data_IF_275485828367
#
_entry.id   IF_275485828367
#
_cell.length_a   1.000
_cell.length_b   1.000
_cell.length_c   1.000
_cell.angle_alpha   90.00
_cell.angle_beta   90.00
_cell.angle_gamma   90.00
#
_symmetry.space_group_name_H-M   'P 1'
#
loop_
_entity.id
_entity.type
_entity.pdbx_description
1 polymer ?
#
# COMPACT_ATOMS: atom_id res chain seq x y z
N UNK A 1 9.47 -24.27 -12.43
CA UNK A 1 9.23 -25.59 -13.23
C UNK A 1 9.17 -25.32 -14.54
N UNK A 2 10.34 -26.14 -15.37
CA UNK A 2 10.43 -25.47 -16.67
C UNK A 2 9.62 -26.59 -17.74
N UNK A 3 8.64 -25.99 -18.61
CA UNK A 3 7.09 -26.29 -19.59
C UNK A 3 8.13 -26.86 -20.33
N UNK A 4 8.13 -28.46 -20.87
CA UNK A 4 8.76 -28.88 -21.78
C UNK A 4 7.84 -29.24 -22.93
N UNK A 5 8.25 -28.70 -23.97
CA UNK A 5 7.34 -28.63 -25.26
C UNK A 5 8.10 -29.68 -26.15
N UNK A 6 6.93 -30.52 -26.20
CA UNK A 6 6.87 -31.76 -26.99
C UNK A 6 6.87 -31.49 -28.53
N UNK A 7 7.59 -31.34 -29.13
CA UNK A 7 7.21 -31.19 -31.04
C UNK A 7 7.64 -32.37 -31.71
N UNK A 8 6.20 -33.97 -31.60
CA UNK A 8 6.29 -34.55 -32.48
C UNK A 8 6.33 -34.08 -34.05
N UNK A 9 7.62 -34.37 -34.52
CA UNK A 9 7.52 -34.36 -36.28
C UNK A 9 7.49 -35.96 -36.78
N UNK A 10 6.54 -35.99 -37.34
CA UNK A 10 6.05 -36.85 -38.39
C UNK A 10 7.15 -37.36 -39.44
N UNK A 11 7.81 -38.26 -39.21
CA UNK A 11 8.27 -38.34 -40.71
C UNK A 11 7.49 -39.00 -41.33
N UNK A 12 7.24 -38.46 -42.70
CA UNK A 12 6.79 -38.89 -43.70
C UNK A 12 7.20 -40.41 -44.21
N UNK A 13 6.89 -41.10 -43.76
CA UNK A 13 8.09 -42.59 -44.78
C UNK A 13 7.00 -43.22 -45.48
N UNK A 14 7.10 -42.58 -47.10
CA UNK A 14 6.11 -43.65 -47.70
C UNK A 14 6.82 -45.35 -47.91
N UNK A 15 6.30 -46.22 -47.07
CA UNK A 15 6.22 -47.54 -47.16
C UNK A 15 4.78 -47.94 -47.87
N UNK A 16 5.22 -48.64 -49.42
CA UNK A 16 3.89 -49.22 -49.48
C UNK A 16 2.93 -50.41 -49.31
N UNK A 17 2.01 -50.07 -47.99
CA UNK A 17 1.77 -51.30 -47.82
C UNK A 17 -0.13 -51.08 -48.44
N UNK A 18 -0.64 -52.50 -48.67
CA UNK A 18 -1.68 -52.43 -49.27
C UNK A 18 -2.75 -51.85 -48.61
N UNK A 19 -3.86 -51.57 -49.44
CA UNK A 19 -4.93 -49.98 -49.06
C UNK A 19 -5.58 -50.75 -47.72
N UNK A 20 -5.95 -52.36 -48.04
CA UNK A 20 -7.11 -53.01 -46.77
C UNK A 20 -6.32 -53.30 -45.70
N UNK A 21 -4.69 -52.87 -45.62
CA UNK A 21 -3.80 -53.38 -44.61
C UNK A 21 -3.79 -51.63 -43.59
N UNK A 22 -4.00 -51.03 -45.03
CA UNK A 22 -4.09 -49.49 -44.22
C UNK A 22 -5.59 -49.41 -43.60
N UNK A 23 -6.91 -49.68 -44.24
CA UNK A 23 -7.93 -49.36 -43.41
C UNK A 23 -7.97 -50.56 -42.40
N UNK A 24 -7.47 -51.21 -41.77
CA UNK A 24 -7.50 -52.44 -40.95
C UNK A 24 -6.95 -52.06 -39.75
N UNK A 25 -5.37 -51.31 -40.14
CA UNK A 25 -4.65 -50.53 -39.17
C UNK A 25 -5.35 -49.33 -38.57
N UNK A 26 -6.14 -48.90 -39.38
CA UNK A 26 -6.74 -47.17 -38.83
C UNK A 26 -7.38 -47.72 -38.06
N UNK A 27 -8.77 -48.82 -38.30
CA UNK A 27 -9.38 -48.98 -37.80
C UNK A 27 -9.09 -49.67 -36.02
N UNK A 28 -7.80 -50.33 -36.24
CA UNK A 28 -7.33 -50.92 -34.72
C UNK A 28 -6.84 -49.64 -34.07
N UNK A 29 -6.34 -48.87 -34.89
CA UNK A 29 -6.00 -47.80 -34.20
C UNK A 29 -6.67 -47.19 -33.54
N UNK A 30 -8.00 -46.53 -33.94
CA UNK A 30 -9.04 -45.57 -33.87
C UNK A 30 -9.72 -46.49 -33.10
N UNK A 31 -9.82 -48.18 -32.88
CA UNK A 31 -10.39 -48.78 -31.71
C UNK A 31 -9.31 -48.65 -30.25
N UNK A 32 -8.07 -49.01 -30.24
CA UNK A 32 -7.53 -48.61 -29.22
C UNK A 32 -7.63 -47.33 -28.52
N UNK A 33 -7.47 -46.23 -29.86
CA UNK A 33 -8.12 -44.54 -29.64
C UNK A 33 -9.25 -44.46 -28.72
N UNK A 34 -10.30 -44.96 -28.98
CA UNK A 34 -11.59 -45.37 -28.25
C UNK A 34 -11.72 -45.50 -27.27
N UNK A 35 -11.06 -47.07 -27.34
CA UNK A 35 -11.01 -48.16 -25.72
C UNK A 35 -10.18 -47.27 -24.64
N UNK A 36 -9.17 -46.31 -25.49
CA UNK A 36 -8.45 -45.96 -23.83
C UNK A 36 -9.11 -44.24 -23.50
N UNK A 37 -9.96 -43.94 -24.35
CA UNK A 37 -11.12 -43.04 -24.01
C UNK A 37 -11.81 -42.85 -23.66
N UNK A 38 -12.38 -44.72 -23.60
CA UNK A 38 -13.70 -45.32 -23.18
C UNK A 38 -13.13 -45.62 -21.16
N UNK A 39 -11.88 -45.90 -21.38
CA UNK A 39 -10.90 -46.59 -20.13
C UNK A 39 -10.96 -45.26 -18.66
N UNK A 40 -10.69 -43.78 -19.46
CA UNK A 40 -10.72 -42.48 -18.68
C UNK A 40 -12.18 -42.18 -18.99
N UNK A 41 -13.21 -43.05 -18.88
CA UNK A 41 -14.49 -42.85 -18.57
C UNK A 41 -14.78 -43.63 -17.55
N UNK A 42 -14.01 -43.29 -16.39
CA UNK A 42 -14.73 -43.85 -15.06
C UNK A 42 -15.73 -42.60 -14.65
N UNK A 43 -16.61 -43.01 -14.42
CA UNK A 43 -17.71 -42.10 -14.20
C UNK A 43 -17.75 -41.25 -13.47
N UNK A 44 -17.58 -39.72 -12.79
CA UNK A 44 -17.55 -39.05 -12.28
C UNK A 44 -18.21 -40.10 -11.01
N UNK A 45 -16.77 -39.81 -9.68
CA UNK A 45 -17.66 -40.77 -8.37
C UNK A 45 -18.39 -39.27 -7.83
N UNK A 46 -19.64 -40.27 -8.26
CA UNK A 46 -21.29 -39.40 -7.91
C UNK A 46 -20.77 -39.54 -6.09
N UNK A 47 -19.76 -38.80 -5.45
CA UNK A 47 -19.59 -38.74 -4.06
C UNK A 47 -18.56 -37.95 -3.62
N UNK A 48 -17.92 -36.74 -4.15
CA UNK A 48 -17.54 -35.62 -3.30
C UNK A 48 -18.71 -34.43 -2.88
N UNK A 49 -19.60 -35.13 -2.58
CA UNK A 49 -20.11 -33.81 -1.54
C UNK A 49 -20.03 -34.48 -0.22
N UNK A 50 -18.82 -33.92 0.33
CA UNK A 50 -18.79 -34.31 2.04
C UNK A 50 -20.04 -33.98 2.16
N UNK A 51 -20.35 -35.30 3.21
CA UNK A 51 -22.18 -35.31 3.89
C UNK A 51 -22.27 -33.98 4.49
N UNK A 52 -22.87 -33.09 3.74
CA UNK A 52 -23.15 -31.48 4.55
C UNK A 52 -23.86 -31.36 5.38
N UNK A 53 -25.02 -32.43 6.04
CA UNK A 53 -24.97 -32.83 7.27
C UNK A 53 -24.17 -32.79 8.87
N UNK A 54 -23.47 -33.94 8.12
CA UNK A 54 -22.13 -34.23 8.94
C UNK A 54 -20.98 -34.03 9.12
N UNK A 55 -20.46 -32.49 8.16
CA UNK A 55 -19.75 -31.64 8.21
C UNK A 55 -20.65 -29.75 8.81
N UNK A 56 -21.96 -30.05 8.60
CA UNK A 56 -22.44 -29.00 9.30
C UNK A 56 -22.28 -29.60 10.70
N UNK A 57 -22.92 -30.74 11.51
CA UNK A 57 -23.07 -30.91 12.59
C UNK A 57 -21.99 -30.96 13.36
N UNK A 58 -20.33 -31.25 12.66
CA UNK A 58 -19.01 -31.37 13.19
C UNK A 58 -17.85 -30.44 11.69
N UNK A 59 -18.32 -29.36 11.93
CA UNK A 59 -17.45 -28.65 11.48
C UNK A 59 -15.97 -28.16 10.82
N UNK A 60 -15.46 -28.54 9.86
CA UNK A 60 -13.89 -29.13 9.81
C UNK A 60 -13.37 -27.80 10.27
N UNK A 61 -11.92 -27.97 10.08
CA UNK A 61 -10.94 -27.00 10.66
C UNK A 61 -11.00 -25.59 9.79
N UNK A 62 -11.12 -26.01 8.73
CA UNK A 62 -11.47 -24.88 7.32
C UNK A 62 -12.80 -24.03 7.30
N UNK A 63 -13.56 -24.52 8.11
CA UNK A 63 -14.70 -23.48 8.50
C UNK A 63 -14.72 -23.10 9.89
N UNK A 64 -14.06 -23.14 10.48
CA UNK A 64 -13.54 -22.69 12.25
C UNK A 64 -13.40 -20.96 11.84
N UNK A 65 -13.60 -19.71 12.80
CA UNK A 65 -12.70 -18.70 12.63
C UNK A 65 -11.76 -18.54 12.76
N UNK A 66 -11.02 -17.35 12.52
CA UNK A 66 -9.97 -17.20 13.28
C UNK A 66 -9.85 -15.75 14.06
N UNK A 67 -9.40 -15.40 14.60
CA UNK A 67 -9.45 -13.94 15.34
C UNK A 67 -8.01 -13.05 15.43
N UNK A 68 -8.35 -11.87 15.77
CA UNK A 68 -7.23 -10.78 15.78
C UNK A 68 -7.03 -11.17 17.12
N UNK A 69 -5.14 -11.06 17.39
CA UNK A 69 -4.47 -11.18 18.92
C UNK A 69 -3.62 -10.57 18.80
N UNK A 70 -3.83 -9.50 19.55
CA UNK A 70 -3.28 -8.11 19.63
C UNK A 70 -2.31 -8.37 20.71
N UNK A 71 -0.77 -8.28 20.97
CA UNK A 71 0.02 -8.26 21.95
C UNK A 71 0.49 -6.83 22.82
N UNK A 72 -0.21 -6.14 23.61
CA UNK A 72 -0.32 -5.12 23.70
C UNK A 72 0.86 -4.62 24.31
N UNK A 73 1.79 -3.69 23.64
CA UNK A 73 3.22 -2.58 24.07
C UNK A 73 3.77 -3.87 25.02
N UNK A 74 4.12 -5.07 24.63
CA UNK A 74 5.15 -5.64 25.26
C UNK A 74 4.48 -6.38 26.39
N UNK A 75 3.31 -6.27 26.75
CA UNK A 75 2.49 -7.19 27.94
C UNK A 75 2.25 -8.53 27.61
N UNK A 76 3.44 -9.46 27.61
CA UNK A 76 3.60 -10.48 27.42
C UNK A 76 4.13 -11.77 28.34
N UNK A 77 3.43 -12.96 28.67
CA UNK A 77 3.77 -13.96 29.53
C UNK A 77 3.88 -15.17 28.69
N UNK A 78 4.62 -16.01 28.90
CA UNK A 78 4.26 -17.40 28.46
C UNK A 78 3.27 -18.64 28.98
N UNK A 79 2.95 -18.03 30.08
CA UNK A 79 1.67 -18.54 30.83
C UNK A 79 0.16 -17.75 30.39
N UNK A 80 0.30 -16.75 30.23
CA UNK A 80 -0.82 -16.06 29.25
C UNK A 80 -1.19 -16.19 27.64
N UNK A 81 0.10 -16.81 27.21
CA UNK A 81 0.09 -17.06 26.10
C UNK A 81 -0.23 -18.63 26.02
N UNK A 82 -0.31 -19.62 27.02
CA UNK A 82 -0.51 -20.53 27.09
C UNK A 82 -2.23 -20.90 27.41
N UNK A 83 -2.94 -19.83 28.33
CA UNK A 83 -4.13 -20.01 28.89
C UNK A 83 -4.99 -19.17 27.32
N UNK A 84 -4.24 -18.42 26.67
CA UNK A 84 -5.08 -17.95 25.61
C UNK A 84 -5.24 -18.93 24.29
N UNK A 85 -4.34 -19.61 24.38
CA UNK A 85 -4.19 -20.65 23.38
C UNK A 85 -4.87 -21.90 23.53
N UNK A 86 -4.74 -22.43 24.67
CA UNK A 86 -5.78 -23.23 25.30
C UNK A 86 -6.88 -23.01 24.90
N UNK A 87 -7.46 -21.82 25.49
CA UNK A 87 -9.03 -21.23 25.12
C UNK A 87 -9.47 -21.42 23.58
N UNK A 88 -8.72 -20.66 22.92
CA UNK A 88 -9.05 -20.64 21.57
C UNK A 88 -9.32 -21.86 20.97
N UNK A 89 -8.76 -23.39 21.38
CA UNK A 89 -8.48 -24.63 20.99
C UNK A 89 -9.98 -25.11 21.45
N UNK A 90 -10.28 -24.58 22.95
CA UNK A 90 -11.20 -25.45 24.08
C UNK A 90 -12.52 -25.12 23.13
N UNK A 91 -12.87 -23.59 22.87
CA UNK A 91 -13.93 -23.02 22.51
C UNK A 91 -14.15 -23.07 21.02
N UNK A 92 -13.31 -23.87 20.20
CA UNK A 92 -13.83 -24.67 18.56
C UNK A 92 -13.28 -23.24 17.57
N UNK A 93 -12.23 -22.09 18.08
CA UNK A 93 -11.29 -21.12 16.92
C UNK A 93 -10.64 -21.89 16.31
N UNK A 94 -10.04 -21.50 15.31
CA UNK A 94 -9.29 -22.40 14.17
C UNK A 94 -7.94 -21.66 13.87
N UNK A 95 -7.83 -20.65 14.47
CA UNK A 95 -6.48 -19.63 14.26
C UNK A 95 -6.25 -18.21 14.83
N UNK A 96 -5.24 -17.88 14.71
CA UNK A 96 -4.93 -16.37 15.16
C UNK A 96 -4.46 -16.04 13.90
N UNK A 97 -4.42 -13.83 14.28
CA UNK A 97 -3.46 -13.41 13.56
C UNK A 97 -2.71 -12.81 14.31
N UNK A 98 -1.48 -12.72 14.64
CA UNK A 98 -0.65 -12.37 15.90
C UNK A 98 -0.18 -10.75 15.54
N UNK A 99 -0.03 -9.64 16.54
CA UNK A 99 0.28 -8.54 16.14
C UNK A 99 1.42 -7.99 17.41
N UNK A 100 2.16 -7.52 17.09
CA UNK A 100 2.86 -6.98 18.57
C UNK A 100 2.21 -5.24 18.06
N UNK A 101 2.00 -4.71 19.23
CA UNK A 101 1.36 -3.10 19.07
C UNK A 101 1.43 -2.53 20.11
N UNK A 102 2.71 -1.46 19.74
CA UNK A 102 2.73 -0.67 20.62
C UNK A 102 1.94 0.66 20.79
N UNK A 103 0.74 0.54 21.18
CA UNK A 103 -0.10 1.10 21.63
C UNK A 103 0.06 1.82 22.88
N UNK A 104 -0.28 2.62 23.59
CA UNK A 104 -0.01 3.18 25.00
C UNK A 104 -0.61 2.44 25.89
N UNK A 105 -0.23 1.31 26.77
CA UNK A 105 -1.39 0.53 27.58
C UNK A 105 -0.31 0.74 28.77
N UNK A 106 -0.99 0.39 30.20
CA UNK A 106 -0.57 0.24 31.22
C UNK A 106 0.16 -1.17 31.49
N UNK A 107 1.18 -1.15 31.92
CA UNK A 107 2.06 -2.03 32.28
C UNK A 107 1.45 -2.76 33.66
N UNK A 108 1.39 -4.15 32.78
CA UNK A 108 0.49 -5.19 33.63
C UNK A 108 1.27 -6.42 34.11
N UNK A 109 2.65 -6.32 33.69
CA UNK A 109 4.05 -7.38 33.28
C UNK A 109 4.78 -7.06 34.19
N UNK A 110 5.86 -7.94 35.14
CA UNK A 110 6.85 -7.52 35.38
C UNK A 110 8.02 -6.98 34.92
N UNK A 111 8.03 -7.47 33.53
CA UNK A 111 8.93 -6.79 32.17
C UNK A 111 8.42 -7.00 31.65
N UNK A 112 7.96 -6.23 30.34
CA UNK A 112 7.37 -5.71 28.83
C UNK A 112 8.91 -6.43 28.27
N UNK A 113 8.54 -7.08 27.15
CA UNK A 113 9.16 -8.14 26.03
C UNK A 113 9.23 -7.00 25.00
N UNK A 114 10.03 -6.65 25.28
CA UNK A 114 10.30 -5.30 23.35
C UNK A 114 10.63 -6.05 22.16
N UNK A 115 10.01 -5.90 21.14
CA UNK A 115 9.90 -6.19 19.80
C UNK A 115 11.42 -7.05 19.30
N UNK A 116 11.66 -8.30 18.91
CA UNK A 116 13.02 -8.97 18.30
C UNK A 116 13.44 -8.79 19.34
N UNK A 117 13.49 -8.74 21.00
CA UNK A 117 14.98 -9.06 21.60
C UNK A 117 14.94 -10.29 22.19
N UNK A 118 15.86 -11.23 22.54
CA UNK A 118 15.80 -12.61 22.77
C UNK A 118 14.89 -13.26 23.44
N UNK A 119 13.84 -12.25 24.30
CA UNK A 119 13.08 -12.96 25.11
C UNK A 119 11.63 -12.97 24.76
N UNK A 120 12.17 -11.76 23.98
CA UNK A 120 10.12 -11.75 22.78
C UNK A 120 10.23 -12.71 21.67
N UNK A 121 11.92 -13.33 20.98
CA UNK A 121 11.53 -14.11 20.53
C UNK A 121 11.57 -15.37 20.91
N UNK A 122 12.05 -15.94 22.13
CA UNK A 122 11.74 -17.22 22.85
C UNK A 122 10.24 -17.19 22.93
N UNK A 123 9.68 -15.81 23.65
CA UNK A 123 8.13 -16.10 24.01
C UNK A 123 6.97 -16.21 22.45
N UNK A 124 7.67 -15.69 21.18
CA UNK A 124 6.97 -15.89 19.85
C UNK A 124 7.33 -17.60 19.50
N UNK A 125 8.38 -17.85 19.76
CA UNK A 125 8.74 -19.76 19.18
C UNK A 125 7.83 -20.58 19.94
N UNK A 126 7.51 -19.84 21.59
CA UNK A 126 6.77 -20.59 22.50
C UNK A 126 5.16 -20.42 21.73
N UNK A 127 4.85 -20.09 21.37
CA UNK A 127 3.76 -19.25 20.86
C UNK A 127 3.44 -20.28 19.41
N UNK A 128 4.75 -20.24 18.94
CA UNK A 128 4.36 -20.67 17.32
C UNK A 128 4.21 -22.49 18.15
N UNK A 129 5.26 -23.18 18.71
CA UNK A 129 5.05 -24.60 19.18
C UNK A 129 3.57 -24.92 19.53
N UNK A 130 3.15 -24.14 20.65
CA UNK A 130 1.95 -24.53 20.97
C UNK A 130 1.08 -24.25 20.03
N UNK A 131 0.45 -23.46 19.15
CA UNK A 131 -0.14 -23.19 17.90
C UNK A 131 -0.25 -24.56 17.37
N UNK A 132 1.00 -24.97 16.85
CA UNK A 132 1.18 -26.42 15.97
C UNK A 132 0.53 -27.33 17.06
N UNK A 133 1.09 -27.43 18.27
CA UNK A 133 0.24 -28.33 18.66
C UNK A 133 -0.94 -28.93 19.29
N UNK A 134 -1.38 -27.38 19.26
CA UNK A 134 -2.88 -27.25 19.30
C UNK A 134 -3.64 -27.28 17.93
N UNK A 135 -2.93 -27.59 16.65
CA UNK A 135 -3.50 -28.04 15.10
C UNK A 135 -4.15 -26.57 15.54
N UNK A 136 -4.04 -24.82 15.75
CA UNK A 136 -4.22 -23.68 15.69
C UNK A 136 -3.13 -23.41 14.52
N UNK A 137 -4.36 -21.98 13.50
CA UNK A 137 -3.15 -21.93 12.10
C UNK A 137 -2.66 -20.20 13.02
N UNK A 138 -1.54 -19.97 12.56
CA UNK A 138 -1.35 -18.70 12.87
C UNK A 138 -1.03 -17.87 11.96
N UNK A 139 -1.45 -16.91 12.06
CA UNK A 139 -0.54 -15.81 10.98
C UNK A 139 0.16 -14.61 11.59
N UNK A 140 1.28 -13.55 10.58
CA UNK A 140 1.54 -12.62 11.29
C UNK A 140 1.33 -11.52 10.44
N UNK A 141 1.54 -10.46 10.35
CA UNK A 141 1.11 -8.96 9.45
C UNK A 141 2.20 -8.71 8.53
N UNK A 142 2.04 -7.96 7.95
CA UNK A 142 3.27 -8.11 6.80
C UNK A 142 4.35 -7.01 7.30
N UNK A 143 4.60 -6.64 8.32
CA UNK A 143 5.10 -5.68 9.07
C UNK A 143 5.17 -5.59 10.86
N UNK A 144 6.20 -4.79 11.46
CA UNK A 144 5.74 -5.05 12.67
C UNK A 144 4.63 -4.28 13.17
N UNK A 145 3.90 -3.74 13.80
CA UNK A 145 2.61 -3.20 14.02
C UNK A 145 1.52 -4.33 14.09
N UNK A 146 0.87 -3.88 12.97
CA UNK A 146 -0.32 -4.36 12.12
C UNK A 146 -0.42 -3.57 10.13
N UNK A 147 0.21 -2.95 10.27
CA UNK A 147 0.13 -2.29 8.47
C UNK A 147 1.30 -1.65 8.48
N UNK A 148 1.71 -1.49 7.19
CA UNK A 148 1.95 -2.07 5.67
C UNK A 148 3.03 -3.30 5.58
N UNK A 149 4.06 -2.19 5.04
CA UNK A 149 4.98 -3.24 4.72
C UNK A 149 6.38 -2.30 4.90
N UNK A 150 6.76 -1.79 6.38
CA UNK A 150 7.75 -0.94 6.38
C UNK A 150 8.71 -1.22 7.84
N UNK A 151 9.48 -1.19 7.69
CA UNK A 151 11.03 -1.42 9.04
C UNK A 151 12.01 -0.53 8.69
N UNK A 152 13.12 -0.33 9.42
CA UNK A 152 14.40 0.64 9.60
C UNK A 152 15.20 -0.04 9.00
N UNK A 153 15.00 -1.18 7.99
CA UNK A 153 16.06 -1.49 7.20
C UNK A 153 15.65 -1.25 5.88
N UNK A 154 14.33 -0.85 5.38
CA UNK A 154 14.25 -0.21 4.29
C UNK A 154 14.92 1.28 4.12
N UNK A 155 16.03 1.74 3.02
CA UNK A 155 16.60 2.81 2.61
C UNK A 155 15.41 3.60 1.80
N UNK A 156 15.53 4.97 2.14
CA UNK A 156 14.57 5.81 1.80
C UNK A 156 14.68 5.93 0.13
N UNK A 157 15.79 5.69 -0.80
CA UNK A 157 15.43 4.94 -2.05
C UNK A 157 14.81 3.91 -2.43
N UNK A 158 13.99 3.42 -1.42
CA UNK A 158 13.41 2.43 -1.63
C UNK A 158 11.85 2.58 -1.36
N UNK A 159 11.60 3.42 -0.34
CA UNK A 159 10.31 3.71 0.56
C UNK A 159 9.54 4.49 -0.94
N UNK A 160 8.27 4.21 -0.06
CA UNK A 160 7.45 5.63 -1.39
C UNK A 160 7.72 6.90 -1.64
N UNK A 161 7.36 7.57 -2.91
CA UNK A 161 7.48 8.28 -3.35
C UNK A 161 6.60 9.48 -4.20
N UNK A 162 6.97 10.45 -4.06
CA UNK A 162 5.99 11.58 -4.96
C UNK A 162 6.56 12.09 -5.63
N UNK A 163 6.32 12.87 -6.56
CA UNK A 163 7.06 13.23 -7.58
C UNK A 163 6.81 14.82 -7.08
N UNK A 164 7.98 15.84 -7.25
CA UNK A 164 8.00 17.10 -6.79
C UNK A 164 8.56 18.09 -8.27
N UNK A 165 8.37 18.61 -7.99
CA UNK A 165 9.45 19.78 -9.21
C UNK A 165 9.53 21.19 -9.21
N UNK A 166 10.21 22.00 -9.80
CA UNK A 166 10.57 23.24 -9.36
C UNK A 166 10.24 24.09 -11.22
N UNK A 167 10.18 25.09 -11.30
CA UNK A 167 9.80 25.70 -12.45
C UNK A 167 11.01 26.76 -12.70
N UNK A 168 11.03 26.82 -14.06
CA UNK A 168 11.13 28.60 -14.13
C UNK A 168 11.12 29.01 -15.90
N UNK A 169 10.78 30.25 -15.85
CA UNK A 169 10.27 30.62 -17.50
C UNK A 169 11.89 31.19 -18.01
N UNK A 170 12.20 30.91 -19.31
CA UNK A 170 13.60 31.23 -20.07
C UNK A 170 12.38 31.92 -21.33
N UNK A 171 13.81 32.90 -21.97
CA UNK A 171 14.10 33.57 -22.82
C UNK A 171 14.10 32.41 -23.79
N UNK A 172 13.33 31.96 -25.14
CA UNK A 172 13.33 31.19 -26.23
C UNK A 172 14.40 31.53 -26.88
N UNK A 173 14.79 30.50 -28.06
CA UNK A 173 16.01 31.00 -29.13
C UNK A 173 17.31 31.89 -28.52
N UNK A 174 17.68 31.71 -26.89
CA UNK A 174 19.16 31.77 -26.49
C UNK A 174 19.62 30.23 -25.32
N UNK A 175 20.54 29.93 -25.33
CA UNK A 175 20.99 29.47 -24.71
C UNK A 175 20.80 29.49 -23.52
N UNK A 176 20.42 28.32 -22.15
CA UNK A 176 20.17 28.98 -21.01
C UNK A 176 21.51 28.13 -20.57
N UNK A 177 22.50 28.77 -19.45
CA UNK A 177 23.59 28.38 -18.84
C UNK A 177 23.38 28.48 -17.32
N UNK A 178 22.43 28.78 -16.88
CA UNK A 178 22.03 29.20 -15.51
C UNK A 178 21.77 27.48 -14.98
N UNK A 179 21.65 28.39 -13.42
CA UNK A 179 21.49 26.34 -12.63
C UNK A 179 19.73 26.27 -12.78
N UNK A 180 19.03 25.69 -12.63
CA UNK A 180 18.09 25.01 -12.54
C UNK A 180 17.63 25.23 -11.27
N UNK A 181 16.39 25.42 -10.65
CA UNK A 181 15.88 25.97 -9.21
C UNK A 181 15.78 24.08 -8.86
N UNK A 182 16.34 24.06 -7.35
CA UNK A 182 16.41 22.19 -6.93
C UNK A 182 14.65 22.13 -6.93
N UNK A 183 13.98 21.05 -7.02
CA UNK A 183 12.97 20.71 -6.74
C UNK A 183 12.89 20.44 -4.71
N UNK A 184 11.77 20.90 -4.41
CA UNK A 184 12.04 20.31 -2.80
C UNK A 184 12.39 18.63 -2.57
N UNK A 185 13.25 18.19 -1.82
CA UNK A 185 13.39 17.05 -1.05
C UNK A 185 13.19 16.69 0.26
N UNK A 186 11.67 17.59 0.63
CA UNK A 186 11.17 17.32 2.19
C UNK A 186 10.43 16.18 2.07
N UNK A 187 10.59 15.32 2.84
CA UNK A 187 9.75 14.09 3.36
C UNK A 187 8.28 14.93 3.75
N UNK A 188 6.97 14.67 2.90
CA UNK A 188 5.92 14.57 3.54
C UNK A 188 4.86 14.60 2.16
N UNK A 189 3.90 15.17 2.30
CA UNK A 189 2.85 14.68 1.24
C UNK A 189 2.81 15.46 0.15
N UNK A 190 3.58 16.55 -0.19
CA UNK A 190 3.44 16.93 -1.47
C UNK A 190 4.55 18.43 -1.28
N UNK A 191 4.94 18.71 -2.33
CA UNK A 191 6.05 19.72 -2.40
C UNK A 191 6.80 19.48 -1.22
N UNK A 192 7.08 20.89 -1.07
CA UNK A 192 7.33 21.05 0.29
C UNK A 192 6.80 21.12 2.02
N UNK A 193 5.34 20.80 1.71
CA UNK A 193 4.99 20.29 2.90
C UNK A 193 5.60 19.14 3.99
N UNK A 194 6.01 19.50 4.91
CA UNK A 194 6.69 18.59 5.38
C UNK A 194 5.75 17.54 6.59
N UNK A 195 6.02 16.44 6.51
CA UNK A 195 5.45 15.21 6.84
C UNK A 195 4.81 15.40 8.20
N UNK A 196 3.95 15.15 8.90
CA UNK A 196 3.44 14.86 10.24
C UNK A 196 3.31 13.32 10.65
N UNK A 197 4.16 12.92 11.46
CA UNK A 197 3.97 11.89 12.35
C UNK A 197 2.68 11.35 12.82
N UNK A 198 1.67 10.71 11.73
CA UNK A 198 0.74 10.04 12.33
C UNK A 198 0.68 8.76 13.18
N UNK A 199 1.01 8.48 14.33
CA UNK A 199 0.96 7.57 14.95
C UNK A 199 0.30 7.56 16.16
N UNK A 200 -0.38 6.37 16.68
CA UNK A 200 -0.65 6.14 17.90
C UNK A 200 0.60 6.20 19.21
N UNK A 201 1.78 5.68 18.46
CA UNK A 201 3.38 4.94 19.47
C UNK A 201 3.84 6.13 19.84
N UNK A 202 4.61 5.79 21.00
CA UNK A 202 5.85 6.06 21.81
C UNK A 202 7.28 6.37 21.47
N UNK A 203 7.25 6.17 20.23
CA UNK A 203 8.85 6.58 20.21
C UNK A 203 9.06 7.99 20.10
N UNK A 204 10.21 8.63 20.20
CA UNK A 204 10.64 9.85 19.85
C UNK A 204 11.12 10.45 18.60
N UNK A 205 10.44 11.82 18.35
CA UNK A 205 10.95 12.65 17.34
C UNK A 205 11.93 12.58 16.67
N UNK A 206 12.97 11.55 16.02
CA UNK A 206 13.65 11.12 14.85
C UNK A 206 13.27 12.00 13.76
N UNK A 207 14.12 12.53 13.07
CA UNK A 207 13.95 13.33 11.75
C UNK A 207 13.80 12.20 10.61
N UNK A 208 12.84 12.92 10.07
CA UNK A 208 12.60 12.12 8.77
C UNK A 208 13.83 12.19 7.86
N UNK A 209 13.94 10.90 7.22
CA UNK A 209 14.62 10.46 6.49
C UNK A 209 14.44 11.41 5.41
N UNK A 210 15.67 12.03 4.46
CA UNK A 210 15.03 12.90 3.07
C UNK A 210 15.57 11.58 1.69
N UNK A 211 15.20 12.04 0.83
CA UNK A 211 15.47 11.59 -0.68
C UNK A 211 15.62 12.26 -1.62
N UNK A 212 16.04 12.34 -2.65
CA UNK A 212 15.60 12.86 -3.74
C UNK A 212 16.27 12.80 -5.34
N UNK A 213 15.36 12.36 -6.65
CA UNK A 213 16.17 11.83 -7.47
C UNK A 213 15.94 12.62 -8.46
N UNK A 214 16.44 12.97 -9.73
CA UNK A 214 16.29 13.60 -10.54
C UNK A 214 15.23 12.51 -12.04
N UNK A 215 13.75 12.76 -12.55
CA UNK A 215 12.82 12.28 -13.03
C UNK A 215 13.02 12.66 -14.34
N UNK A 216 12.42 14.04 -14.56
CA UNK A 216 12.79 14.80 -16.26
C UNK A 216 13.06 16.05 -16.08
N UNK A 217 13.74 16.86 -17.11
CA UNK A 217 13.21 17.49 -17.44
C UNK A 217 12.68 18.37 -18.55
N UNK A 218 11.41 19.16 -18.32
CA UNK A 218 10.79 19.45 -19.57
C UNK A 218 10.88 20.55 -20.10
N UNK A 219 10.77 20.88 -21.03
CA UNK A 219 10.69 22.24 -21.38
C UNK A 219 9.85 22.36 -22.47
N UNK A 220 9.07 23.60 -22.66
CA UNK A 220 7.65 23.33 -23.95
C UNK A 220 7.52 25.41 -24.00
N UNK A 221 7.05 25.32 -25.38
CA UNK A 221 6.45 27.09 -25.46
C UNK A 221 5.14 26.82 -24.52
N UNK A 222 5.29 28.19 -23.85
CA UNK A 222 4.46 28.97 -23.44
C UNK A 222 3.52 29.89 -24.24
N UNK A 223 2.51 30.04 -24.45
CA UNK A 223 1.89 31.15 -24.93
C UNK A 223 2.54 32.55 -24.30
N UNK A 224 2.20 33.73 -25.35
CA UNK A 224 2.72 35.29 -25.25
C UNK A 224 1.25 35.98 -24.34
N UNK A 225 0.54 35.14 -23.79
CA UNK A 225 -0.93 35.43 -23.50
C UNK A 225 -0.60 34.89 -22.00
N UNK A 226 0.29 33.73 -21.65
CA UNK A 226 0.37 33.39 -20.58
C UNK A 226 1.24 34.04 -19.25
N UNK A 227 0.40 34.99 -18.78
CA UNK A 227 0.87 35.73 -17.66
C UNK A 227 0.93 35.46 -16.27
N UNK A 228 2.32 35.66 -15.98
CA UNK A 228 2.10 35.22 -13.83
C UNK A 228 1.26 35.64 -13.17
N UNK A 229 1.09 35.65 -11.69
CA UNK A 229 0.74 36.93 -11.16
C UNK A 229 1.16 37.80 -10.57
N UNK A 230 2.58 37.69 -10.85
CA UNK A 230 3.67 38.90 -10.46
C UNK A 230 3.70 39.73 -11.75
N UNK A 231 3.42 39.07 -12.66
CA UNK A 231 3.49 40.59 -14.30
C UNK A 231 2.07 41.02 -13.92
N UNK A 232 1.09 40.36 -13.28
CA UNK A 232 -0.38 40.95 -13.53
C UNK A 232 -0.36 41.99 -12.39
N UNK A 233 0.30 41.79 -11.02
CA UNK A 233 0.01 42.45 -10.09
C UNK A 233 -1.45 42.84 -9.56
N UNK A 234 -2.19 41.95 -9.39
CA UNK A 234 -3.58 42.52 -8.53
C UNK A 234 -3.28 43.43 -7.03
N UNK A 235 -3.88 44.24 -6.80
CA UNK A 235 -4.33 44.45 -5.80
C UNK A 235 -4.95 43.64 -4.93
N UNK A 236 -4.48 42.95 -4.13
CA UNK A 236 -4.94 42.41 -2.71
C UNK A 236 -5.47 43.03 -1.88
N UNK A 237 -7.03 42.66 -1.58
CA UNK A 237 -8.00 43.42 -0.15
C UNK A 237 -8.21 41.95 0.13
N UNK A 238 -8.56 42.11 1.86
CA UNK A 238 -9.68 40.78 2.61
C UNK A 238 -10.31 41.29 3.97
N UNK A 239 -11.40 40.80 3.99
CA UNK A 239 -11.94 41.00 5.22
C UNK A 239 -11.18 40.94 6.32
N UNK A 240 -10.18 40.22 6.57
CA UNK A 240 -9.74 40.08 7.72
C UNK A 240 -8.59 39.01 7.35
N UNK A 241 -7.16 39.07 7.90
CA UNK A 241 -5.74 38.68 7.84
C UNK A 241 -5.03 40.30 6.68
N UNK A 242 -3.51 39.26 6.67
CA UNK A 242 -2.89 40.09 5.85
C UNK A 242 -2.21 39.11 4.86
N UNK A 243 -2.11 39.52 3.61
CA UNK A 243 -1.80 38.92 2.23
C UNK A 243 -0.78 39.58 1.56
N UNK A 244 0.19 39.22 1.03
CA UNK A 244 1.15 39.46 0.39
C UNK A 244 1.56 38.96 -1.20
N UNK A 245 1.08 39.42 -2.33
CA UNK A 245 1.18 38.27 -3.13
C UNK A 245 2.58 37.43 -3.01
N UNK A 246 3.73 37.67 -3.40
CA UNK A 246 4.66 37.13 -3.30
C UNK A 246 4.88 36.19 -2.67
N UNK A 247 4.36 36.40 -1.25
CA UNK A 247 3.52 35.46 -0.43
C UNK A 247 2.79 34.16 -0.76
N UNK A 248 2.39 34.45 -1.75
CA UNK A 248 0.73 33.44 -2.07
C UNK A 248 1.22 33.04 -3.69
N UNK A 249 2.54 33.78 -4.06
CA UNK A 249 2.60 32.79 -5.14
C UNK A 249 4.36 32.00 -5.57
N UNK A 250 4.87 32.46 -4.69
CA UNK A 250 6.42 32.19 -4.19
C UNK A 250 6.53 30.55 -4.92
N UNK A 251 5.53 29.75 -4.43
CA UNK A 251 5.74 28.45 -4.43
C UNK A 251 5.83 27.35 -3.49
N UNK A 252 5.95 28.19 -1.77
CA UNK A 252 6.33 27.64 -1.03
C UNK A 252 4.70 27.50 -0.55
N UNK A 253 4.59 25.88 -0.30
CA UNK A 253 3.18 25.53 -0.24
C UNK A 253 3.22 25.40 1.10
N UNK A 254 4.59 25.19 2.14
CA UNK A 254 4.46 25.06 3.50
C UNK A 254 4.23 26.27 4.21
N UNK A 255 4.47 27.50 3.97
CA UNK A 255 4.31 28.55 4.53
C UNK A 255 2.91 29.19 4.48
N UNK A 256 2.20 29.27 5.31
CA UNK A 256 0.70 29.51 5.68
C UNK A 256 0.89 31.14 6.01
N UNK A 257 -0.28 32.07 5.56
CA UNK A 257 -0.85 33.26 6.14
C UNK A 257 -2.24 32.55 7.03
N UNK A 258 -2.30 33.13 8.42
CA UNK A 258 -3.76 32.92 8.48
C UNK A 258 -4.75 33.83 8.35
N UNK A 259 -5.54 32.92 7.66
CA UNK A 259 -7.08 33.57 7.10
C UNK A 259 -7.96 33.25 8.06
N UNK A 260 -8.50 34.83 8.91
CA UNK A 260 -9.03 35.07 10.17
C UNK A 260 -10.89 34.48 9.43
N UNK A 261 -11.38 33.90 10.61
CA UNK A 261 -12.63 33.21 10.06
C UNK A 261 -13.83 34.88 10.63
N UNK A 262 -14.60 35.00 9.74
CA UNK A 262 -15.61 36.50 9.73
C UNK A 262 -16.57 35.79 11.02
N UNK A 263 -17.03 37.19 11.97
CA UNK A 263 -18.32 36.72 12.92
C UNK A 263 -19.28 35.89 11.93
N UNK A 264 -20.19 35.37 12.73
CA UNK A 264 -21.20 34.73 13.12
C UNK A 264 -22.65 35.36 12.26
N UNK A 265 -22.60 34.34 11.15
CA UNK A 265 -23.49 35.73 9.58
C UNK A 265 -22.63 36.24 8.96
N UNK A 266 -21.60 36.55 8.69
CA UNK A 266 -20.77 37.38 8.19
C UNK A 266 -19.75 35.91 6.95
N UNK A 267 -19.31 36.88 5.74
CA UNK A 267 -18.11 36.36 5.04
C UNK A 267 -16.37 36.45 5.48
N UNK A 268 -15.99 35.28 5.34
CA UNK A 268 -14.49 35.84 5.16
C UNK A 268 -14.33 35.76 3.29
N UNK A 269 -13.35 36.37 3.05
CA UNK A 269 -13.15 36.97 1.82
C UNK A 269 -11.45 37.10 1.05
N UNK A 270 -11.10 36.97 0.46
CA UNK A 270 -9.88 37.76 0.03
C UNK A 270 -10.35 37.59 -1.64
N UNK A 271 -9.87 39.01 -1.98
CA UNK A 271 -10.24 39.63 -3.38
C UNK A 271 -8.70 40.45 -3.82
N UNK A 272 -8.77 39.69 -4.86
CA UNK A 272 -7.81 40.24 -6.13
C UNK A 272 -8.32 40.99 -7.31
N UNK A 273 -7.97 42.17 -7.33
CA UNK A 273 -8.47 43.40 -7.97
C UNK A 273 -7.16 43.65 -8.97
N UNK A 274 -7.73 43.34 -10.65
CA UNK A 274 -7.01 43.66 -11.74
C UNK A 274 -6.99 44.80 -12.50
N UNK A 275 -6.04 45.35 -13.07
CA UNK A 275 -6.49 47.05 -14.14
C UNK A 275 -7.76 46.40 -15.15
N UNK A 276 -7.25 44.89 -15.81
CA UNK A 276 -7.86 44.93 -16.86
C UNK A 276 -8.35 43.85 -16.34
N UNK A 277 -10.07 43.42 -17.59
CA UNK A 277 -10.40 42.00 -17.54
C UNK A 277 -8.91 41.18 -17.81
N UNK A 278 -9.26 40.19 -17.09
CA UNK A 278 -8.61 39.13 -16.43
C UNK A 278 -9.07 37.87 -16.71
N UNK A 279 -8.64 36.96 -18.04
CA UNK A 279 -9.64 35.58 -17.71
C UNK A 279 -8.65 34.61 -16.44
N UNK A 280 -9.19 34.23 -15.80
CA UNK A 280 -8.49 33.22 -15.06
C UNK A 280 -9.08 31.63 -15.23
N UNK A 281 -8.06 30.71 -15.79
CA UNK A 281 -8.85 29.49 -15.99
C UNK A 281 -8.71 28.36 -15.17
N UNK A 282 -7.75 28.57 -13.98
CA UNK A 282 -7.96 28.05 -12.74
C UNK A 282 -7.00 28.32 -11.72
N UNK A 283 -7.77 28.26 -10.23
CA UNK A 283 -7.37 28.44 -8.64
C UNK A 283 -6.58 27.09 -8.09
N UNK A 284 -5.35 27.21 -7.38
CA UNK A 284 -4.88 26.68 -6.38
C UNK A 284 -4.80 26.96 -5.10
N UNK A 285 -6.03 26.45 -4.48
CA UNK A 285 -5.65 26.98 -3.14
C UNK A 285 -5.23 25.53 -2.21
N UNK A 286 -4.31 25.97 -1.20
CA UNK A 286 -3.49 24.97 -0.02
C UNK A 286 -3.93 25.90 1.07
N UNK A 287 -4.27 24.90 1.93
CA UNK A 287 -4.78 25.45 3.35
C UNK A 287 -4.17 24.96 4.55
N UNK A 288 -3.31 25.47 5.03
CA UNK A 288 -2.74 25.13 6.27
C UNK A 288 -3.79 24.38 7.69
N UNK A 289 -3.45 22.99 8.19
CA UNK A 289 -3.99 23.33 9.33
C UNK A 289 -3.66 21.77 9.76
N UNK A 290 -2.72 21.50 10.76
CA UNK A 290 -2.11 20.47 11.39
C UNK A 290 -3.26 19.84 12.69
N UNK A 291 -4.24 20.80 13.04
CA UNK A 291 -5.36 20.12 14.25
C UNK A 291 -6.54 20.56 14.13
N UNK A 292 -7.60 20.50 12.82
CA UNK A 292 -8.79 20.94 12.90
C UNK A 292 -9.30 19.33 12.27
N UNK A 293 -9.55 18.76 13.46
CA UNK A 293 -10.81 17.78 13.72
C UNK A 293 -12.02 19.02 13.55
N UNK A 294 -12.22 18.88 12.16
CA UNK A 294 -13.51 19.41 11.91
C UNK A 294 -14.32 18.17 12.12
N UNK A 295 -15.30 18.73 13.23
CA UNK A 295 -16.61 18.08 13.48
C UNK A 295 -17.34 19.44 12.66
#
# INVERSE_FOLDING_TARGET
>A
MKSIKLIIKMMNTKIGINSKIRTGMKLILLFVVVSIILVKCGAPSADYWPDIEAGFQNPPQSAKPRVWWHWMNGNITKEGIKADLEWMHRIGIGGFQNFDASLATPQIVEKRLIYMTPEWKDAFLYTTRLADSLRLEMAIAGSPGWSESGGPWVPPSQAMKKYVWSEIRITGGQPFSGKLPQPPSTTGSFQNISGFRRGFGITADEPLPDFYADAAVIAFRIPENDLSMIDLQPAITSSGGQFDLRSLVDGDVAQSTLFPAAPAGEKSWVQFEFTNSTKIHALTLVTGGATGRGY
#
